data_IF_221884268751
#
_entry.id   IF_221884268751
#
_cell.length_a   1.000
_cell.length_b   1.000
_cell.length_c   1.000
_cell.angle_alpha   90.00
_cell.angle_beta   90.00
_cell.angle_gamma   90.00
#
_symmetry.space_group_name_H-M   'P 1'
#
loop_
_entity.id
_entity.type
_entity.pdbx_description
1 polymer ?
#
# COMPACT_ATOMS: atom_id res chain seq x y z
N UNK A 1 19.34 -8.56 4.16
CA UNK A 1 17.73 -8.39 5.25
C UNK A 1 17.76 -6.51 5.15
N UNK A 2 16.55 -6.24 5.19
CA UNK A 2 16.32 -5.08 4.87
C UNK A 2 15.98 -4.69 6.15
N UNK A 3 16.21 -3.52 6.39
CA UNK A 3 16.32 -2.10 7.49
C UNK A 3 14.69 -2.02 8.02
N UNK A 4 14.31 -2.55 8.79
CA UNK A 4 12.95 -2.20 9.12
C UNK A 4 13.16 -0.87 9.89
N UNK A 5 13.90 -0.21 10.49
CA UNK A 5 14.28 1.06 10.66
C UNK A 5 13.36 2.03 9.69
N UNK A 6 13.49 1.66 8.61
CA UNK A 6 13.15 2.66 6.83
C UNK A 6 11.71 2.47 6.75
N UNK A 7 10.54 1.76 7.22
CA UNK A 7 9.17 1.33 7.47
C UNK A 7 8.67 2.42 7.74
N UNK A 8 8.77 2.52 9.11
CA UNK A 8 8.18 3.95 9.81
C UNK A 8 8.22 5.31 9.33
N UNK A 9 9.25 5.80 9.03
CA UNK A 9 9.56 6.95 8.41
C UNK A 9 8.81 7.12 7.31
N UNK A 10 8.68 6.78 6.03
CA UNK A 10 8.15 5.93 5.09
C UNK A 10 6.70 6.54 5.24
N UNK A 11 5.82 5.34 6.16
CA UNK A 11 4.70 5.18 6.80
C UNK A 11 3.96 6.77 6.96
N UNK A 12 4.67 7.28 7.60
CA UNK A 12 4.68 8.58 8.21
C UNK A 12 4.31 9.43 6.68
N UNK A 13 5.43 9.94 5.92
CA UNK A 13 4.97 10.56 4.99
C UNK A 13 4.45 10.24 4.01
N UNK A 14 4.17 9.17 3.61
CA UNK A 14 2.67 8.60 2.62
C UNK A 14 1.51 9.54 3.84
N UNK A 15 1.01 8.89 4.46
CA UNK A 15 0.23 9.29 5.87
C UNK A 15 -0.35 10.94 5.45
N UNK A 16 0.74 11.57 5.88
CA UNK A 16 1.05 13.60 5.73
C UNK A 16 0.77 13.89 4.14
N UNK A 17 1.08 13.59 2.97
CA UNK A 17 0.75 13.91 1.53
C UNK A 17 -0.94 13.43 1.42
N UNK A 18 -0.66 12.07 2.56
CA UNK A 18 -2.36 11.40 1.41
C UNK A 18 -3.27 12.28 2.34
N UNK A 19 -3.24 12.85 3.30
CA UNK A 19 -4.08 13.59 3.91
C UNK A 19 -4.49 14.94 3.91
N UNK A 20 -3.56 15.84 3.12
CA UNK A 20 -3.28 16.45 2.64
C UNK A 20 -4.19 16.61 1.53
N UNK A 21 -4.69 15.46 0.98
CA UNK A 21 -5.04 15.33 -0.46
C UNK A 21 -5.94 14.04 -0.81
N UNK A 22 -7.01 13.76 -0.31
CA UNK A 22 -7.99 12.86 0.15
C UNK A 22 -8.86 12.54 -1.41
N UNK A 23 -8.69 13.17 -1.87
CA UNK A 23 -9.77 12.63 -3.53
C UNK A 23 -8.60 11.28 -3.71
N UNK A 24 -7.61 11.72 -3.62
CA UNK A 24 -6.82 10.18 -4.47
C UNK A 24 -6.83 9.34 -3.65
N UNK A 25 -7.15 7.81 -4.16
CA UNK A 25 -7.31 6.79 -3.76
C UNK A 25 -5.85 6.31 -3.25
N UNK A 26 -5.79 5.44 -2.56
CA UNK A 26 -4.18 4.65 -1.93
C UNK A 26 -3.73 4.29 -3.24
N UNK A 27 -3.91 3.39 -3.84
CA UNK A 27 -3.31 3.07 -5.35
C UNK A 27 -2.91 4.10 -6.56
N UNK A 28 -4.27 5.26 -6.67
CA UNK A 28 -3.43 6.34 -7.30
C UNK A 28 -2.37 6.93 -6.80
N UNK A 29 -2.32 7.28 -5.56
CA UNK A 29 -1.12 8.07 -4.67
C UNK A 29 -0.24 6.92 -5.27
N UNK A 30 0.54 5.93 -4.74
CA UNK A 30 1.76 4.77 -5.01
C UNK A 30 2.00 5.43 -6.63
N UNK A 31 1.13 5.29 -7.82
CA UNK A 31 1.00 5.33 -8.78
C UNK A 31 1.72 6.73 -9.22
N UNK A 32 1.28 7.77 -8.48
CA UNK A 32 1.73 9.08 -8.55
C UNK A 32 3.20 9.59 -8.23
N UNK A 33 3.48 8.88 -7.39
CA UNK A 33 5.02 8.75 -6.29
C UNK A 33 5.63 7.97 -7.64
N UNK A 34 5.22 7.13 -7.81
CA UNK A 34 6.86 5.99 -8.09
C UNK A 34 6.63 6.40 -9.42
N UNK A 35 6.00 7.05 -10.67
CA UNK A 35 6.24 7.14 -11.95
C UNK A 35 6.78 5.96 -12.74
N UNK A 36 6.37 4.85 -12.43
CA UNK A 36 6.93 3.99 -13.12
C UNK A 36 7.01 3.51 -14.73
N UNK A 37 6.16 4.65 -15.10
CA UNK A 37 5.84 4.88 -16.71
C UNK A 37 5.26 3.48 -17.09
N UNK A 38 4.59 2.24 -15.94
CA UNK A 38 3.86 1.34 -16.28
C UNK A 38 2.19 1.43 -15.27
N UNK A 39 1.37 1.32 -16.76
CA UNK A 39 0.13 1.58 -16.27
C UNK A 39 -0.67 0.17 -15.86
N UNK A 40 -1.36 0.60 -14.20
CA UNK A 40 -1.84 -0.28 -13.34
C UNK A 40 -3.17 0.08 -13.19
N UNK A 41 -4.47 -0.26 -13.93
CA UNK A 41 -6.08 -0.17 -13.44
C UNK A 41 -5.68 -0.63 -12.87
N UNK A 42 -5.91 -1.89 -11.97
CA UNK A 42 -6.39 -2.70 -10.91
C UNK A 42 -5.99 -2.11 -9.78
N UNK A 43 -4.73 -1.73 -10.29
CA UNK A 43 -3.93 -1.07 -8.46
C UNK A 43 -4.54 0.22 -8.58
N UNK A 44 -4.98 1.35 -9.66
CA UNK A 44 -5.14 2.79 -10.10
C UNK A 44 -6.79 2.61 -9.59
N UNK A 45 -7.49 2.03 -9.54
CA UNK A 45 -8.88 1.90 -9.47
C UNK A 45 -9.46 1.51 -8.12
N UNK A 46 -8.52 0.74 -7.16
CA UNK A 46 -8.90 0.58 -6.10
C UNK A 46 -8.84 1.18 -4.90
N UNK A 47 -9.85 1.00 -4.58
CA UNK A 47 -10.45 1.80 -3.27
C UNK A 47 -9.68 0.83 -1.85
N UNK A 48 -9.29 1.82 -0.69
CA UNK A 48 -9.08 1.42 0.24
C UNK A 48 -9.59 0.26 1.22
N UNK A 49 -11.13 0.20 1.06
CA UNK A 49 -11.70 -1.20 1.60
C UNK A 49 -10.93 -2.38 1.15
N UNK A 50 -10.69 -2.73 -0.20
CA UNK A 50 -10.53 -3.10 -1.00
C UNK A 50 -8.89 -4.16 -0.65
N UNK A 51 -8.39 -2.51 -0.40
CA UNK A 51 -6.87 -3.12 -0.32
C UNK A 51 -6.79 -3.35 1.37
N UNK A 52 -7.66 -3.31 2.32
CA UNK A 52 -7.91 -4.01 3.94
C UNK A 52 -8.26 -5.41 4.03
N UNK A 53 -9.11 -5.84 3.23
CA UNK A 53 -9.56 -7.27 2.64
C UNK A 53 -8.08 -8.22 1.83
N UNK A 54 -7.57 -7.29 1.07
CA UNK A 54 -6.47 -7.87 0.61
C UNK A 54 -5.25 -8.16 1.57
N UNK A 55 -5.13 -7.19 2.61
CA UNK A 55 -4.49 -6.98 3.37
C UNK A 55 -4.66 -8.27 4.70
N UNK A 56 -5.64 -8.55 5.07
CA UNK A 56 -6.46 -9.40 6.04
C UNK A 56 -5.94 -11.41 5.20
N UNK A 57 -6.37 -11.49 3.99
CA UNK A 57 -5.96 -11.75 2.97
C UNK A 57 -4.14 -12.72 3.00
N UNK A 58 -3.47 -11.47 2.81
CA UNK A 58 -2.20 -11.48 3.22
C UNK A 58 -1.77 -12.31 4.50
N UNK A 59 -2.34 -11.66 5.63
CA UNK A 59 -1.86 -12.06 6.80
C UNK A 59 -2.29 -12.96 6.96
N UNK A 60 -3.60 -13.86 6.65
CA UNK A 60 -3.84 -15.20 6.91
C UNK A 60 -2.67 -16.45 6.04
N UNK A 61 -2.45 -16.05 4.61
CA UNK A 61 -1.67 -16.52 3.73
C UNK A 61 -0.19 -16.43 5.04
N UNK A 62 0.45 -16.07 5.52
CA UNK A 62 1.48 -15.49 6.37
C UNK A 62 2.07 -16.39 7.50
N UNK A 63 0.46 -16.58 8.17
CA UNK A 63 0.36 -16.98 9.38
C UNK A 63 0.48 -18.72 9.05
N UNK A 64 -0.67 -18.89 8.19
CA UNK A 64 -0.63 -20.40 7.55
C UNK A 64 0.64 -20.88 6.89
N UNK A 65 1.37 -20.11 6.57
CA UNK A 65 3.09 -20.62 5.90
C UNK A 65 4.18 -20.67 7.23
N UNK A 66 3.94 -19.89 7.84
CA UNK A 66 4.77 -19.96 9.52
C UNK A 66 4.46 -21.23 9.97
N UNK A 67 3.21 -21.78 10.06
CA UNK A 67 2.81 -22.56 10.72
C UNK A 67 2.51 -24.15 10.23
N UNK A 68 3.36 -24.04 9.14
CA UNK A 68 4.16 -25.26 8.47
C UNK A 68 5.36 -25.70 8.02
#
# INVERSE_FOLDING_TARGET
MRDSKRIKPLLEKLEAVWRKNPDYRFGQLIMIITKTGVHNPALFTMEEEEFMKKIEELEKQLDANESK
#
